data_IF_244732867382
#
_entry.id   IF_244732867382
#
_cell.length_a   1.000
_cell.length_b   1.000
_cell.length_c   1.000
_cell.angle_alpha   90.00
_cell.angle_beta   90.00
_cell.angle_gamma   90.00
#
_symmetry.space_group_name_H-M   'P 1'
#
loop_
_entity.id
_entity.type
_entity.pdbx_description
1 polymer ?
#
# COMPACT_ATOMS: atom_id res chain seq x y z
N UNK A 1 10.16 -17.88 4.50
CA UNK A 1 10.66 -16.38 3.86
C UNK A 1 10.06 -15.66 2.94
N UNK A 2 10.86 -16.37 1.55
CA UNK A 2 10.76 -15.84 0.34
C UNK A 2 9.06 -15.57 0.04
N UNK A 3 7.86 -16.43 0.57
CA UNK A 3 6.46 -16.07 0.07
C UNK A 3 6.20 -14.80 1.03
N UNK A 4 6.30 -14.81 2.23
CA UNK A 4 6.01 -13.44 3.05
C UNK A 4 6.98 -12.27 2.87
N UNK A 5 8.09 -12.07 2.37
CA UNK A 5 8.40 -11.44 1.44
C UNK A 5 8.11 -10.56 0.25
N UNK A 6 7.64 -11.21 -0.51
CA UNK A 6 7.45 -11.36 -2.04
C UNK A 6 5.63 -11.25 -2.11
N UNK A 7 4.92 -11.48 -1.05
CA UNK A 7 3.51 -10.98 -0.70
C UNK A 7 3.73 -10.06 0.05
N UNK A 8 4.55 -9.55 0.79
CA UNK A 8 4.38 -7.71 1.79
C UNK A 8 4.85 -6.91 0.45
N UNK A 9 6.25 -7.25 -0.62
CA UNK A 9 6.68 -6.16 -1.54
C UNK A 9 5.41 -6.06 -3.12
N UNK A 10 4.61 -7.25 -2.84
CA UNK A 10 3.85 -7.49 -4.20
C UNK A 10 2.87 -6.66 -4.02
N UNK A 11 2.11 -6.18 -2.65
CA UNK A 11 1.29 -5.28 -2.82
C UNK A 11 1.59 -3.80 -2.97
N UNK A 12 2.60 -3.01 -3.27
CA UNK A 12 2.92 -2.16 -3.46
C UNK A 12 2.47 -1.98 -4.87
N UNK A 13 2.70 -2.78 -5.42
CA UNK A 13 2.11 -2.86 -6.92
C UNK A 13 0.98 -1.87 -7.28
N UNK A 14 0.01 -1.87 -6.90
CA UNK A 14 -0.86 -1.00 -6.92
C UNK A 14 -0.79 0.79 -6.91
N UNK A 15 0.56 0.76 -6.30
CA UNK A 15 1.30 2.21 -6.54
C UNK A 15 1.64 2.43 -7.89
N UNK A 16 1.64 1.57 -8.85
CA UNK A 16 2.37 1.71 -9.96
C UNK A 16 1.11 2.55 -10.38
N UNK A 17 -0.17 1.96 -10.31
CA UNK A 17 -1.74 2.30 -11.29
C UNK A 17 -1.44 3.73 -10.77
N UNK A 18 -1.84 4.33 -9.28
CA UNK A 18 -2.02 5.33 -9.36
C UNK A 18 -0.80 6.42 -9.67
N UNK A 19 0.40 6.15 -9.95
CA UNK A 19 1.09 7.01 -10.47
C UNK A 19 0.83 6.86 -11.80
N UNK A 20 0.60 5.96 -13.08
CA UNK A 20 0.16 5.87 -14.07
C UNK A 20 -0.96 6.76 -14.07
N UNK A 21 -2.16 7.18 -13.36
CA UNK A 21 -3.06 7.74 -13.70
C UNK A 21 -2.50 9.60 -13.16
N UNK A 22 -1.76 9.66 -12.17
CA UNK A 22 -1.47 10.98 -11.97
C UNK A 22 -0.44 11.33 -12.46
N UNK A 23 0.81 10.55 -12.69
CA UNK A 23 1.78 11.42 -13.78
C UNK A 23 1.59 11.21 -15.22
N UNK A 24 1.40 10.16 -15.55
CA UNK A 24 1.06 9.61 -17.41
C UNK A 24 -0.33 9.83 -17.57
N UNK A 25 -1.26 9.98 -17.23
CA UNK A 25 -2.75 9.97 -17.92
C UNK A 25 -3.37 11.94 -17.19
N UNK A 26 -2.27 12.19 -16.48
CA UNK A 26 -2.40 13.63 -15.98
C UNK A 26 -3.95 13.72 -15.01
N UNK A 27 -4.56 12.89 -14.17
CA UNK A 27 -5.80 12.73 -13.42
C UNK A 27 -5.38 13.26 -12.08
N UNK A 28 -6.27 14.03 -11.35
CA UNK A 28 -6.65 13.81 -10.48
C UNK A 28 -6.32 12.76 -9.36
N UNK A 29 -5.31 13.00 -8.17
CA UNK A 29 -4.89 11.82 -7.73
C UNK A 29 -5.91 11.18 -6.62
N UNK A 30 -6.22 9.79 -7.44
CA UNK A 30 -6.88 8.70 -6.54
C UNK A 30 -6.39 7.92 -5.66
N UNK A 31 -6.97 6.78 -4.72
CA UNK A 31 -6.52 6.11 -4.16
C UNK A 31 -6.41 4.74 -4.39
N UNK A 32 -6.34 4.88 -5.47
CA UNK A 32 -6.62 3.19 -6.49
C UNK A 32 -5.80 1.93 -5.80
N UNK A 33 -5.56 1.78 -4.58
CA UNK A 33 -4.35 0.78 -4.00
C UNK A 33 -5.65 -0.49 -3.92
N UNK A 34 -6.23 -1.30 -4.51
CA UNK A 34 -6.73 -2.11 -4.33
C UNK A 34 -6.17 -3.61 -3.30
N UNK A 35 -4.90 -3.67 -3.90
CA UNK A 35 -4.08 -4.62 -3.15
C UNK A 35 -4.01 -4.25 -1.88
N UNK A 36 -3.80 -3.12 -1.58
CA UNK A 36 -3.93 -1.81 0.55
C UNK A 36 -5.42 -2.16 0.72
N UNK A 37 -5.89 -3.52 0.66
CA UNK A 37 -7.55 -3.65 1.47
C UNK A 37 -7.46 -4.83 2.64
N UNK A 38 -8.02 -4.61 3.94
CA UNK A 38 -8.04 -4.89 5.10
C UNK A 38 -8.97 -6.42 4.69
N UNK A 39 -10.06 -6.33 3.32
CA UNK A 39 -10.64 -7.47 2.86
C UNK A 39 -9.69 -7.84 2.69
N UNK A 40 -8.71 -8.30 1.58
CA UNK A 40 -7.85 -8.98 1.95
C UNK A 40 -6.90 -10.09 2.85
N UNK A 41 -6.78 -9.11 3.48
CA UNK A 41 -5.85 -9.96 4.75
C UNK A 41 -7.45 -11.17 5.69
N UNK A 42 -8.49 -10.59 5.54
CA UNK A 42 -9.76 -11.31 5.84
C UNK A 42 -10.05 -12.53 4.68
N UNK A 43 -9.70 -12.16 4.04
CA UNK A 43 -9.81 -13.54 2.70
C UNK A 43 -8.55 -14.29 2.93
N UNK A 44 -7.26 -13.98 2.65
CA UNK A 44 -6.17 -14.62 2.98
C UNK A 44 -6.64 -15.75 4.81
N UNK A 45 -6.88 -15.12 5.60
CA UNK A 45 -7.46 -15.53 6.84
C UNK A 45 -8.12 -17.07 6.62
N UNK A 46 -9.67 -16.38 5.97
CA UNK A 46 -10.63 -17.44 5.72
C UNK A 46 -9.73 -18.76 4.87
N UNK A 47 -9.77 -18.17 3.69
CA UNK A 47 -9.29 -19.33 2.49
C UNK A 47 -7.88 -20.23 3.47
N UNK A 48 -6.94 -19.82 4.05
CA UNK A 48 -5.81 -20.06 5.50
C UNK A 48 -6.71 -20.95 5.98
N UNK A 49 -7.63 -20.80 6.67
CA UNK A 49 -8.35 -21.54 7.44
C UNK A 49 -8.96 -22.54 7.05
N UNK A 50 -10.14 -22.17 5.81
CA UNK A 50 -10.38 -23.89 4.78
C UNK A 50 -9.73 -24.98 4.70
N UNK A 51 -8.47 -24.14 4.65
CA UNK A 51 -7.13 -25.31 3.71
C UNK A 51 -6.26 -25.82 4.76
N UNK A 52 -6.69 -25.25 6.16
CA UNK A 52 -6.23 -25.91 7.57
C UNK A 52 -4.75 -25.27 7.38
N UNK A 53 -4.17 -24.00 7.49
CA UNK A 53 -3.61 -23.44 7.71
C UNK A 53 -2.11 -23.89 6.87
N UNK A 54 -1.85 -24.18 5.11
CA UNK A 54 -0.95 -24.75 4.72
C UNK A 54 0.43 -23.38 4.74
N UNK A 55 1.69 -23.54 5.27
CA UNK A 55 2.36 -22.82 5.40
C UNK A 55 2.91 -21.95 5.24
N UNK A 56 2.63 -22.15 3.47
CA UNK A 56 2.93 -20.93 2.58
C UNK A 56 1.66 -19.55 2.78
N UNK A 57 0.95 -19.93 2.76
CA UNK A 57 -0.30 -19.35 2.89
C UNK A 57 -0.59 -18.27 4.66
N UNK A 58 0.14 -19.30 5.42
CA UNK A 58 0.34 -18.44 6.83
C UNK A 58 1.47 -17.35 6.64
N UNK A 59 2.20 -17.66 5.84
CA UNK A 59 3.39 -17.01 5.74
C UNK A 59 2.86 -15.84 4.78
N UNK A 60 2.30 -15.77 3.51
CA UNK A 60 1.80 -15.20 2.83
C UNK A 60 0.97 -14.03 3.57
N UNK A 61 0.07 -14.37 4.61
CA UNK A 61 -0.87 -13.46 5.29
C UNK A 61 0.17 -12.84 6.57
N UNK A 62 1.08 -13.28 6.73
CA UNK A 62 2.23 -12.26 8.15
C UNK A 62 2.64 -11.74 6.89
N UNK A 63 3.05 -11.73 6.06
CA UNK A 63 3.63 -10.88 4.87
C UNK A 63 2.49 -9.72 4.74
N UNK A 64 1.12 -10.01 4.35
CA UNK A 64 0.43 -8.84 3.60
C UNK A 64 0.48 -8.05 4.65
N UNK A 65 0.15 -9.31 6.05
CA UNK A 65 -0.81 -7.90 7.06
C UNK A 65 0.27 -7.15 8.02
N UNK A 66 2.04 -7.68 8.09
CA UNK A 66 2.99 -6.55 8.75
C UNK A 66 3.13 -5.77 7.82
N UNK A 67 3.24 -5.63 6.35
CA UNK A 67 2.72 -4.75 5.41
C UNK A 67 1.97 -3.43 5.86
N UNK A 68 0.65 -4.08 5.31
CA UNK A 68 -0.74 -2.64 5.61
C UNK A 68 -0.49 -2.75 7.44
N UNK A 69 -0.37 -3.38 7.63
CA UNK A 69 -0.25 -2.35 9.48
C UNK A 69 0.73 -1.48 9.55
N UNK A 70 1.41 -1.95 9.27
CA UNK A 70 3.09 -1.07 9.30
C UNK A 70 2.95 0.37 8.43
N UNK A 71 1.87 0.30 7.19
CA UNK A 71 1.84 1.14 6.73
C UNK A 71 0.51 2.11 7.18
N UNK A 72 -0.79 1.50 7.91
CA UNK A 72 -1.55 2.14 8.74
C UNK A 72 -0.89 2.90 9.86
N UNK A 73 0.24 2.60 10.57
CA UNK A 73 0.80 3.05 11.48
C UNK A 73 1.47 4.25 10.87
N UNK A 74 2.43 3.75 10.16
CA UNK A 74 3.07 5.26 9.44
C UNK A 74 3.02 5.80 8.31
N UNK A 75 2.09 5.49 7.51
CA UNK A 75 1.74 6.94 6.81
C UNK A 75 0.59 7.31 7.35
N UNK A 76 -0.09 7.62 8.72
CA UNK A 76 -1.06 8.12 9.19
C UNK A 76 -2.41 8.60 8.55
N UNK A 77 -2.84 7.29 7.77
CA UNK A 77 -4.06 6.92 7.14
C UNK A 77 -4.95 7.26 7.77
N UNK A 78 -6.64 7.69 7.18
CA UNK A 78 -7.28 7.36 8.25
C UNK A 78 -7.75 5.77 8.06
N UNK A 79 -8.24 5.63 9.37
CA UNK A 79 -8.77 4.05 10.56
C UNK A 79 -8.87 3.15 9.66
N UNK A 80 -9.93 3.67 8.26
CA UNK A 80 -10.44 2.99 6.96
C UNK A 80 -9.91 3.10 6.04
N UNK A 81 -8.66 3.70 5.87
CA UNK A 81 -8.04 4.12 4.34
C UNK A 81 -7.75 3.61 3.81
N UNK A 82 -7.38 1.86 4.44
CA UNK A 82 -7.13 0.89 3.41
C UNK A 82 -8.21 -0.21 3.42
N UNK A 83 -9.39 -0.04 3.45
CA UNK A 83 -10.90 -0.90 3.42
C UNK A 83 -11.13 0.09 1.93
N UNK A 84 -11.06 -1.48 0.97
CA UNK A 84 -12.08 -1.28 -0.44
C UNK A 84 -13.24 -0.61 -0.46
N UNK A 85 -14.19 -1.14 0.70
CA UNK A 85 -15.55 -1.04 0.88
C UNK A 85 -15.21 1.03 1.58
N UNK A 86 -14.88 1.32 1.92
CA UNK A 86 -15.20 2.07 2.19
C UNK A 86 -14.60 3.54 1.33
N UNK A 87 -12.92 2.95 0.41
CA UNK A 87 -12.80 3.93 -0.50
C UNK A 87 -13.60 3.95 -1.95
N UNK A 88 -14.72 2.54 -2.22
CA UNK A 88 -15.72 2.73 -3.09
C UNK A 88 -16.25 3.87 -2.32
N UNK A 89 -17.15 3.84 -1.22
CA UNK A 89 -18.04 4.87 -0.90
C UNK A 89 -17.66 6.17 -0.73
N UNK A 90 -16.74 6.25 -0.70
CA UNK A 90 -16.03 7.68 -0.91
C UNK A 90 -15.11 8.24 -2.09
N UNK A 91 -15.35 6.98 -3.80
CA UNK A 91 -15.20 7.36 -4.83
C UNK A 91 -13.27 7.63 -4.55
N UNK A 92 -12.81 7.23 -4.21
CA UNK A 92 -11.36 6.76 -4.25
C UNK A 92 -10.71 8.48 -4.11
N UNK A 93 -11.46 9.30 -3.60
CA UNK A 93 -10.69 10.60 -3.36
C UNK A 93 -9.87 11.00 -2.07
N UNK A 94 -8.28 11.23 -2.62
CA UNK A 94 -7.31 10.78 -1.56
C UNK A 94 -7.36 11.85 -0.39
N UNK A 95 -7.87 12.63 -0.66
CA UNK A 95 -8.39 13.87 0.88
C UNK A 95 -9.40 13.42 1.47
N UNK A 96 -10.09 12.51 1.46
CA UNK A 96 -11.01 11.77 2.56
C UNK A 96 -10.45 10.68 3.56
N UNK A 97 -8.91 10.35 3.09
CA UNK A 97 -8.34 9.08 3.58
C UNK A 97 -7.08 9.42 3.73
N UNK A 98 -6.42 10.74 3.77
CA UNK A 98 -5.19 11.42 4.33
C UNK A 98 -4.66 12.30 3.56
N UNK A 99 -4.68 13.25 4.99
CA UNK A 99 -4.78 14.60 4.83
C UNK A 99 -2.49 14.83 4.51
N UNK A 100 -1.59 13.39 4.55
CA UNK A 100 0.03 13.46 4.77
C UNK A 100 0.19 13.07 3.10
N UNK A 101 -0.60 12.15 2.62
CA UNK A 101 -0.80 11.57 1.02
C UNK A 101 -0.50 12.48 0.45
N UNK A 102 0.98 12.70 -0.23
CA UNK A 102 2.00 13.59 -0.84
C UNK A 102 2.09 13.34 -2.17
N UNK A 103 1.53 13.01 -3.01
CA UNK A 103 2.19 12.21 -4.74
C UNK A 103 3.27 13.64 -4.97
N UNK A 104 4.29 13.45 -4.69
CA UNK A 104 5.58 13.87 -4.97
C UNK A 104 5.75 13.24 -6.36
N UNK A 105 6.43 13.78 -7.51
CA UNK A 105 6.66 13.22 -8.81
C UNK A 105 8.16 12.10 -8.88
N UNK A 106 7.90 11.36 -9.51
CA UNK A 106 8.76 9.83 -8.92
C UNK A 106 10.22 10.67 -9.21
N UNK A 107 10.58 11.61 -10.33
CA UNK A 107 11.97 12.10 -10.34
C UNK A 107 11.92 12.99 -9.20
N UNK A 108 11.13 13.86 -8.75
CA UNK A 108 11.43 14.80 -7.58
C UNK A 108 11.87 14.01 -6.10
N UNK A 109 11.13 12.58 -6.20
CA UNK A 109 11.18 12.25 -5.04
C UNK A 109 12.45 11.23 -5.04
N UNK A 110 13.37 10.98 -6.01
CA UNK A 110 14.37 10.30 -6.21
C UNK A 110 15.89 11.22 -6.45
N UNK A 111 15.51 12.63 -6.84
CA UNK A 111 16.37 14.24 -6.56
C UNK A 111 16.42 14.27 -5.47
N UNK A 112 15.49 14.13 -4.45
CA UNK A 112 15.65 14.45 -3.16
C UNK A 112 15.97 13.68 -2.11
N UNK A 113 16.12 12.28 -2.70
CA UNK A 113 16.37 10.74 -1.57
C UNK A 113 18.15 10.79 -2.36
N UNK A 114 18.71 10.81 -3.33
CA UNK A 114 20.03 11.31 -4.12
C UNK A 114 20.48 12.79 -3.45
N UNK A 115 19.83 13.84 -3.08
CA UNK A 115 20.18 14.80 -2.39
C UNK A 115 20.41 14.52 -0.84
N UNK A 116 19.60 13.56 0.05
CA UNK A 116 20.27 13.39 0.90
C UNK A 116 20.98 12.42 1.31
N UNK A 117 21.39 11.58 0.72
CA UNK A 117 22.63 10.68 0.54
C UNK A 117 23.90 11.42 -0.02
N UNK A 118 23.78 13.05 -0.48
CA UNK A 118 24.77 13.64 -0.79
C UNK A 118 25.15 14.77 0.76
N UNK A 119 24.09 14.72 1.31
CA UNK A 119 24.02 15.72 2.85
C UNK A 119 24.67 15.14 3.98
N UNK A 120 25.36 13.91 3.80
CA UNK A 120 26.65 13.73 4.77
C UNK A 120 27.65 14.41 4.65
N UNK A 121 27.78 15.43 5.55
CA UNK A 121 29.16 15.80 5.81
C UNK A 121 29.25 15.69 7.20
N UNK A 122 30.00 14.77 7.97
CA UNK A 122 30.10 14.67 9.66
C UNK A 122 29.42 14.49 10.35
#
# INVERSE_FOLDING_TARGET
MPVAVGAGVLVDADHLVDQIWHFYMHKRPAAILALHGWEWLAALGIVSAVLEFPWWMVAATFGYGSHVITDQIFNGVHRWGYSIAFRVHHRFRVERFSDRWRLKRPVDALINELRVGRRTPQ
#
